data_IF_858036137176
#
_entry.id   IF_858036137176
#
_cell.length_a   1.000
_cell.length_b   1.000
_cell.length_c   1.000
_cell.angle_alpha   90.00
_cell.angle_beta   90.00
_cell.angle_gamma   90.00
#
_symmetry.space_group_name_H-M   'P 1'
#
loop_
_entity.id
_entity.type
_entity.pdbx_description
1 polymer ?
#
# COMPACT_ATOMS: atom_id res chain seq x y z
N UNK A 1 -22.44 -11.07 -3.23
CA UNK A 1 -21.17 -11.56 -4.31
C UNK A 1 -20.65 -12.48 -3.50
N UNK A 2 -20.12 -13.49 -4.03
CA UNK A 2 -19.11 -14.38 -2.92
C UNK A 2 -17.70 -13.95 -3.04
N UNK A 3 -16.91 -14.34 -2.29
CA UNK A 3 -15.41 -13.60 -2.14
C UNK A 3 -14.71 -14.08 -2.93
N UNK A 4 -15.00 -15.13 -3.55
CA UNK A 4 -14.23 -15.32 -5.13
C UNK A 4 -14.19 -14.23 -6.13
N UNK A 5 -15.76 -14.02 -6.40
CA UNK A 5 -15.90 -12.91 -7.20
C UNK A 5 -15.68 -11.56 -6.99
N UNK A 6 -15.67 -11.00 -5.59
CA UNK A 6 -15.16 -9.81 -4.88
C UNK A 6 -13.48 -9.67 -5.33
N UNK A 7 -12.78 -10.65 -4.81
CA UNK A 7 -11.09 -11.05 -4.86
C UNK A 7 -10.68 -11.14 -6.10
N UNK A 8 -11.68 -11.59 -7.26
CA UNK A 8 -11.67 -11.75 -8.76
C UNK A 8 -11.41 -9.89 -9.47
N UNK A 9 -12.58 -9.16 -9.01
CA UNK A 9 -12.23 -7.65 -9.14
C UNK A 9 -11.68 -6.51 -8.27
N UNK A 10 -11.24 -7.44 -7.25
CA UNK A 10 -10.09 -6.25 -5.96
C UNK A 10 -8.66 -5.76 -7.24
N UNK A 11 -8.61 -4.64 -7.13
CA UNK A 11 -7.38 -4.05 -7.93
C UNK A 11 -6.30 -3.42 -7.07
N UNK A 12 -6.74 -3.49 -5.84
CA UNK A 12 -5.67 -2.40 -4.77
C UNK A 12 -5.67 -3.43 -3.34
N UNK A 13 -4.74 -3.78 -2.64
CA UNK A 13 -4.87 -4.46 -1.90
C UNK A 13 -3.48 -3.95 -0.90
N UNK A 14 -4.07 -3.35 1.02
CA UNK A 14 -3.14 -3.27 1.68
C UNK A 14 -2.84 -4.66 2.63
N UNK A 15 -1.70 -5.15 2.84
CA UNK A 15 -1.25 -6.38 3.50
C UNK A 15 -0.76 -5.68 4.94
N UNK A 16 -1.37 -6.11 5.71
CA UNK A 16 -1.13 -4.59 7.04
C UNK A 16 -0.20 -5.93 7.72
N UNK A 17 0.80 -5.32 8.54
CA UNK A 17 1.66 -5.71 9.23
C UNK A 17 2.73 -6.25 8.19
N UNK A 18 2.98 -6.34 6.91
CA UNK A 18 3.48 -6.99 5.67
C UNK A 18 5.10 -6.22 6.41
N UNK A 19 6.11 -6.73 6.84
CA UNK A 19 7.42 -5.63 7.55
C UNK A 19 8.39 -6.95 6.78
N UNK A 20 9.65 -6.77 7.17
CA UNK A 20 11.00 -7.47 6.68
C UNK A 20 11.20 -8.79 6.98
N UNK A 21 10.43 -8.77 8.41
CA UNK A 21 10.56 -10.27 8.40
C UNK A 21 10.44 -11.25 7.65
N UNK A 22 10.75 -12.18 6.89
CA UNK A 22 10.70 -12.84 5.96
C UNK A 22 9.91 -14.35 6.69
N UNK A 23 10.38 -14.38 8.17
CA UNK A 23 9.14 -16.23 8.90
C UNK A 23 8.03 -15.10 8.99
N UNK A 24 7.32 -14.17 8.95
CA UNK A 24 6.03 -13.79 9.55
C UNK A 24 5.00 -13.91 8.20
N UNK A 25 3.76 -14.24 8.45
CA UNK A 25 2.98 -14.63 7.65
C UNK A 25 2.24 -13.31 6.48
N UNK A 26 2.14 -12.32 6.90
CA UNK A 26 2.38 -10.91 6.26
C UNK A 26 3.22 -10.95 5.42
N UNK A 27 4.90 -11.12 5.41
CA UNK A 27 5.47 -10.61 4.31
C UNK A 27 5.75 -11.97 3.35
N UNK A 28 5.22 -13.64 3.98
CA UNK A 28 5.11 -14.62 2.89
C UNK A 28 3.92 -14.14 2.31
N UNK A 29 2.66 -13.84 2.71
CA UNK A 29 1.62 -13.34 1.52
C UNK A 29 1.69 -12.49 0.52
N UNK A 30 2.51 -11.41 1.38
CA UNK A 30 3.45 -10.46 0.15
C UNK A 30 3.68 -11.24 -1.24
N UNK A 31 4.78 -11.90 -0.84
CA UNK A 31 5.60 -12.99 -1.50
C UNK A 31 4.50 -13.74 -3.24
N UNK A 32 3.67 -14.51 -1.66
CA UNK A 32 2.73 -15.34 -2.66
C UNK A 32 2.07 -15.40 -3.45
N UNK A 33 1.55 -13.87 -3.31
CA UNK A 33 0.32 -13.12 -3.99
C UNK A 33 0.99 -12.32 -5.26
N UNK A 34 2.40 -12.25 -5.15
CA UNK A 34 3.19 -11.48 -6.32
C UNK A 34 2.97 -12.09 -8.14
N UNK A 35 2.26 -11.43 -8.64
CA UNK A 35 1.90 -12.01 -9.78
C UNK A 35 0.47 -12.30 -10.11
N UNK A 36 -0.13 -12.22 -9.15
CA UNK A 36 -1.71 -11.99 -9.34
C UNK A 36 -2.73 -11.46 -9.93
N UNK A 37 -1.84 -10.24 -10.22
CA UNK A 37 -2.55 -8.71 -10.93
C UNK A 37 -2.84 -7.78 -9.45
N UNK A 38 -3.01 -7.92 -8.54
CA UNK A 38 -3.05 -7.05 -7.42
C UNK A 38 -2.35 -5.96 -7.14
N UNK A 39 -2.56 -4.54 -7.52
CA UNK A 39 -1.41 -3.91 -6.84
C UNK A 39 -1.88 -3.93 -5.25
N UNK A 40 -0.42 -4.42 -4.42
CA UNK A 40 0.05 -4.62 -3.45
C UNK A 40 0.65 -3.91 -2.51
N UNK A 41 0.37 -3.48 -2.01
CA UNK A 41 1.15 -2.32 -0.58
C UNK A 41 1.48 -2.86 1.05
N UNK A 42 2.46 -3.11 0.96
CA UNK A 42 2.86 -3.37 2.16
C UNK A 42 2.82 -2.78 3.20
N UNK A 43 2.70 -2.77 4.01
CA UNK A 43 2.27 -1.94 5.61
C UNK A 43 2.70 -2.70 7.10
N UNK A 44 3.83 -1.46 7.30
CA UNK A 44 4.85 -2.06 8.50
C UNK A 44 5.21 -0.33 9.03
N UNK A 45 4.96 0.08 10.26
CA UNK A 45 5.30 1.17 10.75
C UNK A 45 7.02 1.06 11.27
N UNK A 46 7.18 0.26 11.74
CA UNK A 46 8.83 0.42 11.36
C UNK A 46 9.63 -0.37 10.73
N UNK A 47 9.59 -0.74 9.98
CA UNK A 47 9.85 -1.19 8.30
C UNK A 47 9.80 -0.34 7.24
N UNK A 48 9.16 0.96 7.69
CA UNK A 48 8.78 1.97 6.88
C UNK A 48 9.77 2.51 5.84
N UNK A 49 9.70 2.66 4.53
CA UNK A 49 11.38 2.94 4.05
C UNK A 49 12.12 2.05 3.86
N UNK A 50 11.44 0.74 4.49
CA UNK A 50 12.83 -0.53 3.03
C UNK A 50 11.36 -1.12 2.29
N UNK A 51 12.13 -2.26 1.88
CA UNK A 51 10.67 -2.41 0.76
C UNK A 51 11.15 -4.51 0.61
N UNK A 52 9.76 -4.50 0.42
CA UNK A 52 9.44 -6.24 -0.19
C UNK A 52 9.56 -6.39 -1.62
N UNK A 53 10.97 -7.00 -2.09
CA UNK A 53 10.55 -6.63 -3.45
C UNK A 53 10.57 -6.10 -4.67
N UNK A 54 11.10 -5.09 -3.63
CA UNK A 54 11.14 -3.87 -4.55
C UNK A 54 9.93 -3.15 -4.59
N UNK A 55 9.11 -3.44 -3.84
CA UNK A 55 7.87 -2.13 -3.80
C UNK A 55 8.04 -2.07 -2.00
N UNK A 56 8.17 -0.39 -1.52
CA UNK A 56 8.73 0.20 -0.59
C UNK A 56 7.36 -0.35 0.59
N UNK A 57 7.79 -0.43 1.60
CA UNK A 57 6.94 -0.54 3.14
C UNK A 57 6.55 0.78 3.33
N UNK A 58 4.77 0.91 3.60
CA UNK A 58 4.52 2.11 3.82
C UNK A 58 4.49 1.72 5.41
N UNK A 59 3.83 3.28 5.96
CA UNK A 59 3.98 3.68 7.60
C UNK A 59 2.82 3.12 7.99
N UNK A 60 1.53 3.49 7.19
CA UNK A 60 0.44 3.31 7.69
C UNK A 60 -0.50 3.37 6.32
N UNK A 61 -1.57 2.61 6.63
CA UNK A 61 -2.21 2.28 4.94
C UNK A 61 -3.26 3.66 4.72
N UNK A 62 -3.08 4.96 5.15
CA UNK A 62 -3.32 6.55 4.49
C UNK A 62 -2.02 6.94 4.12
N UNK A 63 -1.12 6.35 3.70
CA UNK A 63 0.28 7.10 3.25
C UNK A 63 0.04 6.44 1.72
N UNK A 64 -1.24 5.74 0.97
CA UNK A 64 -1.40 5.26 -0.33
C UNK A 64 -2.63 5.53 -0.54
N UNK A 65 -3.39 5.48 -1.78
CA UNK A 65 -4.63 6.19 -2.26
C UNK A 65 -5.23 4.60 -1.52
N UNK A 66 -6.42 4.88 -1.39
CA UNK A 66 -7.44 3.63 -0.15
C UNK A 66 -7.89 2.54 -1.28
N UNK A 67 -7.49 1.76 -0.59
CA UNK A 67 -7.36 0.19 -1.30
C UNK A 67 -8.82 -0.33 -1.12
N UNK A 68 -9.40 -1.51 -1.91
CA UNK A 68 -10.10 -1.67 -1.68
C UNK A 68 -10.49 -2.83 -0.80
N UNK A 69 -9.41 -3.23 -0.70
CA UNK A 69 -9.16 -4.97 0.14
C UNK A 69 -8.32 -4.49 1.11
N UNK A 70 -8.28 -4.97 2.70
CA UNK A 70 -6.92 -4.66 3.78
C UNK A 70 -7.54 -6.17 3.98
N UNK A 71 -6.08 -6.95 4.18
CA UNK A 71 -5.90 -8.30 4.79
C UNK A 71 -5.00 -7.77 5.86
N UNK A 72 -5.29 -7.78 7.36
CA UNK A 72 -5.00 -7.56 8.28
C UNK A 72 -4.03 -8.41 8.54
N UNK A 73 -2.95 -8.94 8.95
CA UNK A 73 -2.20 -9.66 10.25
C UNK A 73 -2.01 -9.53 11.54
N UNK A 74 -2.58 -8.46 12.19
CA UNK A 74 -2.09 -7.70 12.93
C UNK A 74 -3.03 -8.51 14.36
N UNK A 75 -2.33 -8.42 15.57
CA UNK A 75 -3.20 -8.80 16.73
C UNK A 75 -4.54 -8.21 17.01
N UNK A 76 -6.19 -8.77 17.35
CA UNK A 76 -7.12 -8.21 17.49
C UNK A 76 -7.11 -6.98 18.32
N UNK A 77 -6.14 -6.60 19.10
CA UNK A 77 -6.41 -5.36 19.85
C UNK A 77 -5.79 -4.10 18.58
N UNK A 78 -4.40 -4.53 17.73
CA UNK A 78 -3.88 -3.23 16.94
C UNK A 78 -4.87 -3.70 16.02
N UNK A 79 -5.66 -4.29 15.37
CA UNK A 79 -6.89 -4.63 14.58
C UNK A 79 -7.97 -3.26 14.51
N UNK A 80 -8.40 -3.93 16.12
CA UNK A 80 -9.35 -2.81 16.83
C UNK A 80 -9.05 -1.26 16.70
N UNK A 81 -7.85 -1.15 17.35
CA UNK A 81 -7.41 0.22 17.18
C UNK A 81 -7.27 0.50 15.61
N UNK A 82 -6.82 0.00 14.07
CA UNK A 82 -6.70 0.55 12.97
C UNK A 82 -7.97 0.84 12.86
N UNK A 83 -8.64 -0.20 12.88
CA UNK A 83 -10.15 0.06 12.37
C UNK A 83 -11.00 1.28 12.44
N UNK A 84 -10.81 1.85 13.71
CA UNK A 84 -11.30 3.17 14.31
C UNK A 84 -10.89 3.99 14.11
N UNK A 85 -9.66 3.93 13.75
CA UNK A 85 -8.92 5.43 13.31
C UNK A 85 -9.26 5.31 11.59
N UNK A 86 -9.42 4.39 11.15
CA UNK A 86 -10.03 4.23 9.49
C UNK A 86 -11.17 5.24 9.18
N UNK A 87 -11.64 4.30 10.18
CA UNK A 87 -13.32 5.14 10.09
C UNK A 87 -13.66 6.60 10.63
N UNK A 88 -12.82 7.14 11.77
CA UNK A 88 -12.84 8.41 11.75
C UNK A 88 -12.21 9.31 10.48
N UNK A 89 -11.78 8.39 10.31
CA UNK A 89 -10.61 9.24 8.72
C UNK A 89 -11.12 9.76 7.78
N UNK A 90 -12.57 9.70 7.68
CA UNK A 90 -13.27 9.77 6.75
C UNK A 90 -13.01 9.48 5.35
N UNK A 91 -12.25 8.13 5.27
CA UNK A 91 -11.69 7.81 3.94
C UNK A 91 -12.46 6.48 3.47
N UNK A 92 -13.01 6.18 1.98
CA UNK A 92 -13.61 4.76 1.76
C UNK A 92 -13.26 3.68 2.27
N UNK A 93 -14.42 3.00 2.56
CA UNK A 93 -13.83 1.70 3.62
C UNK A 93 -13.18 0.73 2.79
N UNK A 94 -12.92 -0.05 3.25
CA UNK A 94 -12.18 -1.03 2.28
C UNK A 94 -13.17 -2.59 2.83
N UNK A 95 -13.19 -3.71 2.05
CA UNK A 95 -13.16 -4.82 2.72
C UNK A 95 -12.16 -5.11 3.60
N UNK A 96 -12.75 -5.81 4.29
CA UNK A 96 -11.49 -6.27 5.99
C UNK A 96 -11.48 -7.81 6.12
N UNK A 97 -10.45 -8.02 5.24
CA UNK A 97 -10.06 -9.77 5.71
C UNK A 97 -9.18 -9.88 6.48
N UNK A 98 -9.82 -10.32 7.73
CA UNK A 98 -8.95 -10.68 9.34
C UNK A 98 -8.71 -12.11 8.74
N UNK A 99 -7.10 -11.88 9.23
CA UNK A 99 -6.07 -13.58 8.64
C UNK A 99 -6.57 -14.39 10.14
N UNK A 100 -6.52 -15.78 10.10
CA UNK A 100 -6.54 -16.55 11.38
C UNK A 100 -5.53 -15.80 12.51
N UNK A 101 -6.37 -15.54 13.68
CA UNK A 101 -5.79 -14.70 14.76
C UNK A 101 -5.52 -13.29 14.93
N UNK A 102 -6.73 -12.87 13.70
CA UNK A 102 -6.45 -11.19 13.94
C UNK A 102 -7.85 -11.12 14.48
N UNK A 103 -9.19 -11.61 14.29
CA UNK A 103 -10.35 -11.53 14.48
C UNK A 103 -9.98 -11.88 16.23
N UNK A 104 -11.24 -11.53 16.74
CA UNK A 104 -12.05 -10.78 17.83
C UNK A 104 -13.75 -11.01 17.90
N UNK A 105 -14.57 -11.31 18.90
CA UNK A 105 -15.97 -10.87 18.70
C UNK A 105 -15.97 -9.58 18.81
N UNK A 106 -15.31 -8.78 19.31
CA UNK A 106 -15.22 -7.24 19.68
C UNK A 106 -15.15 -6.53 18.11
N UNK A 107 -14.14 -7.09 17.15
CA UNK A 107 -13.56 -6.68 16.25
C UNK A 107 -15.00 -7.45 15.50
N UNK A 108 -15.61 -8.36 15.12
CA UNK A 108 -16.64 -8.65 14.53
C UNK A 108 -17.99 -7.65 14.82
N UNK A 109 -18.11 -7.85 15.89
CA UNK A 109 -19.21 -6.50 16.29
C UNK A 109 -19.31 -5.14 15.71
N UNK A 110 -17.82 -4.55 15.58
CA UNK A 110 -17.44 -3.57 15.62
C UNK A 110 -17.62 -3.69 14.34
N UNK A 111 -17.47 -4.44 13.23
CA UNK A 111 -17.39 -4.59 11.71
C UNK A 111 -18.88 -4.72 11.66
N UNK A 112 -19.59 -5.08 12.15
CA UNK A 112 -20.99 -5.67 12.15
C UNK A 112 -22.32 -4.56 12.41
N UNK A 113 -21.52 -3.69 13.44
CA UNK A 113 -22.55 -2.38 13.82
C UNK A 113 -21.69 -1.48 12.94
N UNK A 114 -20.96 -1.25 12.36
CA UNK A 114 -20.39 -0.20 11.45
C UNK A 114 -20.93 -0.32 9.83
N UNK A 115 -21.36 -1.68 9.38
CA UNK A 115 -21.50 -2.19 8.13
C UNK A 115 -20.63 -2.48 7.31
N UNK A 116 -19.48 -2.27 7.87
CA UNK A 116 -18.06 -2.50 7.13
C UNK A 116 -18.40 -4.59 6.70
N UNK A 117 -17.82 -4.11 5.14
CA UNK A 117 -18.01 -5.79 4.68
C UNK A 117 -16.61 -6.38 4.93
N UNK A 118 -16.47 -7.62 5.12
CA UNK A 118 -15.92 -8.58 6.14
C UNK A 118 -15.59 -10.17 5.91
N UNK A 119 -14.23 -10.57 5.87
CA UNK A 119 -14.46 -12.10 5.83
C UNK A 119 -13.43 -12.39 7.14
N UNK A 120 -13.80 -13.04 7.53
CA UNK A 120 -13.23 -13.54 9.04
C UNK A 120 -12.38 -15.80 8.72
N UNK A 121 -12.29 -16.12 9.49
CA UNK A 121 -11.89 -17.72 9.54
C UNK A 121 -11.37 -18.21 8.60
N UNK A 122 -10.33 -17.58 7.84
CA UNK A 122 -10.04 -18.27 6.45
C UNK A 122 -8.50 -17.31 5.97
N UNK A 123 -7.72 -17.90 5.83
CA UNK A 123 -6.42 -17.54 4.97
C UNK A 123 -7.05 -16.84 3.42
N UNK A 124 -6.54 -15.51 3.33
CA UNK A 124 -6.95 -14.21 2.28
C UNK A 124 -5.71 -15.82 1.17
N UNK A 125 -4.89 -15.71 1.17
CA UNK A 125 -3.35 -16.51 0.27
C UNK A 125 -4.05 -17.85 0.07
N UNK A 126 -4.30 -18.38 1.03
CA UNK A 126 -4.86 -20.01 1.09
C UNK A 126 -5.74 -20.23 -0.05
N UNK A 127 -6.86 -18.89 0.39
CA UNK A 127 -8.64 -18.74 -0.78
C UNK A 127 -7.88 -18.34 -1.76
N UNK A 128 -6.90 -17.50 -2.35
CA UNK A 128 -6.95 -16.88 -3.75
C UNK A 128 -6.08 -18.78 -4.49
N UNK A 129 -4.98 -19.24 -3.80
CA UNK A 129 -4.29 -20.25 -4.25
C UNK A 129 -5.25 -21.48 -4.97
N UNK A 130 -6.06 -21.98 -3.86
CA UNK A 130 -6.90 -23.11 -4.06
C UNK A 130 -7.89 -23.11 -5.27
N UNK A 131 -8.23 -21.76 -4.93
CA UNK A 131 -9.36 -21.46 -6.16
C UNK A 131 -8.78 -20.72 -7.48
N UNK A 132 -7.36 -20.78 -7.91
CA UNK A 132 -6.71 -20.09 -8.79
C UNK A 132 -7.16 -18.44 -8.94
N UNK A 133 -7.71 -18.11 -8.11
CA UNK A 133 -7.87 -16.63 -7.67
C UNK A 133 -6.90 -15.15 -7.92
N UNK A 134 -6.83 -14.85 -9.00
CA UNK A 134 -5.79 -13.56 -10.02
C UNK A 134 -6.80 -12.21 -9.84
N UNK A 135 -7.21 -10.89 -9.72
CA UNK A 135 -7.30 -9.75 -10.42
C UNK A 135 -7.78 -10.01 -11.85
N UNK A 136 -8.64 -9.65 -12.81
CA UNK A 136 -9.09 -10.46 -13.40
C UNK A 136 -8.84 -8.56 -14.61
N UNK A 137 -8.94 -7.42 -13.62
CA UNK A 137 -8.92 -6.84 -14.90
C UNK A 137 -7.60 -5.46 -13.80
N UNK A 138 -6.22 -5.97 -14.36
CA UNK A 138 -5.15 -5.58 -13.27
C UNK A 138 -5.09 -4.03 -13.55
N UNK A 139 -4.69 -3.08 -12.47
CA UNK A 139 -4.20 -1.61 -12.60
C UNK A 139 -2.86 -1.58 -13.27
N UNK A 140 -2.87 -0.58 -14.30
CA UNK A 140 -1.45 -0.28 -14.94
C UNK A 140 -0.21 -0.15 -14.27
N UNK A 141 0.75 -0.42 -14.56
CA UNK A 141 2.16 -0.06 -13.85
C UNK A 141 2.39 1.26 -13.78
N UNK A 142 2.35 1.79 -12.81
CA UNK A 142 3.08 3.31 -12.97
C UNK A 142 4.00 3.39 -12.60
N UNK A 143 4.97 4.36 -12.46
CA UNK A 143 6.32 5.04 -12.37
C UNK A 143 6.25 4.82 -10.53
N UNK A 144 7.01 4.65 -10.44
CA UNK A 144 7.28 5.21 -8.51
C UNK A 144 8.81 6.49 -8.64
N UNK A 145 7.76 7.04 -7.48
CA UNK A 145 8.70 8.65 -7.40
C UNK A 145 9.18 8.85 -5.84
N UNK A 146 10.06 9.34 -5.56
CA UNK A 146 10.58 9.15 -3.98
C UNK A 146 11.15 10.60 -3.83
N UNK A 147 11.16 11.14 -2.67
CA UNK A 147 12.23 11.87 -2.48
C UNK A 147 13.00 11.63 -0.68
N UNK A 148 14.57 11.97 -0.87
CA UNK A 148 15.29 11.40 0.17
C UNK A 148 16.44 12.72 0.15
N UNK A 149 16.63 12.42 1.36
CA UNK A 149 17.34 13.45 1.59
C UNK A 149 19.03 13.12 1.35
N UNK A 150 19.85 14.40 0.32
CA UNK A 150 20.94 14.11 0.09
C UNK A 150 21.94 13.58 1.07
N UNK A 151 23.24 12.65 0.69
CA UNK A 151 24.27 12.36 1.19
C UNK A 151 25.53 12.76 1.03
N UNK A 152 24.82 13.97 0.63
CA UNK A 152 26.69 14.68 0.64
C UNK A 152 27.05 15.72 1.58
N UNK A 153 26.10 15.63 2.69
CA UNK A 153 26.01 16.53 4.31
C UNK A 153 25.93 17.94 3.38
N UNK A 154 24.89 18.33 2.38
CA UNK A 154 24.53 19.69 2.30
C UNK A 154 22.58 19.67 2.54
N UNK A 155 22.37 18.28 3.13
CA UNK A 155 20.88 17.86 3.84
C UNK A 155 19.92 18.87 2.80
N UNK A 156 20.01 18.63 1.46
CA UNK A 156 19.01 18.87 0.22
C UNK A 156 18.26 17.91 0.39
N UNK A 157 16.88 17.95 -0.48
CA UNK A 157 15.78 17.17 -0.27
C UNK A 157 16.62 16.97 -1.98
N UNK A 158 16.42 15.58 -2.33
CA UNK A 158 16.56 15.36 -3.64
C UNK A 158 15.40 14.46 -4.29
N UNK A 159 14.73 14.78 -5.23
CA UNK A 159 13.27 14.06 -5.75
C UNK A 159 13.72 13.40 -6.76
N UNK A 160 13.59 11.84 -7.01
CA UNK A 160 13.63 10.87 -7.69
C UNK A 160 12.81 10.19 -8.81
N UNK A 161 12.65 9.72 -9.99
CA UNK A 161 11.55 9.14 -10.59
C UNK A 161 11.88 7.87 -11.43
N UNK A 162 11.45 6.56 -11.40
CA UNK A 162 11.43 5.66 -11.58
C UNK A 162 10.74 5.13 -12.49
N UNK A 163 10.92 4.48 -13.83
CA UNK A 163 10.12 4.15 -15.02
C UNK A 163 9.00 3.05 -13.93
N UNK A 164 7.79 2.64 -15.11
CA UNK A 164 6.58 1.64 -14.24
C UNK A 164 7.51 0.23 -14.23
N UNK A 165 7.72 -0.45 -13.22
CA UNK A 165 8.02 -2.01 -13.54
C UNK A 165 9.83 -1.87 -12.96
N UNK A 166 10.11 -0.84 -11.77
CA UNK A 166 11.21 -0.76 -11.46
C UNK A 166 11.04 -1.41 -10.23
N UNK A 167 12.26 -2.47 -10.09
CA UNK A 167 12.34 -2.40 -8.66
C UNK A 167 13.25 -1.70 -7.42
N UNK A 168 12.50 -0.87 -6.68
CA UNK A 168 13.67 0.07 -6.08
C UNK A 168 14.20 -0.29 -4.63
N UNK A 169 15.65 -0.06 -4.85
CA UNK A 169 15.88 -0.46 -3.24
C UNK A 169 16.27 1.30 -2.76
N UNK A 170 16.09 0.95 -1.35
CA UNK A 170 15.72 2.33 -0.34
C UNK A 170 16.78 2.49 0.17
N UNK A 171 18.17 2.86 -0.08
CA UNK A 171 19.45 2.99 0.72
C UNK A 171 19.51 3.90 1.49
N UNK A 172 18.80 5.12 1.38
CA UNK A 172 18.96 6.81 1.38
C UNK A 172 18.10 6.75 2.62
N UNK A 173 18.16 8.09 3.69
CA UNK A 173 17.24 8.54 4.39
C UNK A 173 15.53 8.96 3.65
N UNK A 174 14.69 8.25 3.84
CA UNK A 174 13.27 8.62 2.77
C UNK A 174 12.79 9.75 3.52
N UNK A 175 12.21 10.56 2.79
CA UNK A 175 11.27 11.59 2.97
C UNK A 175 9.85 11.82 2.50
N UNK A 176 9.59 11.05 1.60
CA UNK A 176 8.67 10.41 0.64
C UNK A 176 8.45 9.27 0.14
N UNK A 177 7.75 8.40 -0.33
CA UNK A 177 7.54 7.80 -1.21
C UNK A 177 6.65 7.27 -1.89
N UNK A 178 6.10 6.85 -2.87
CA UNK A 178 4.45 6.59 -3.68
C UNK A 178 4.53 6.23 -4.70
N UNK A 179 4.06 6.01 -5.55
CA UNK A 179 3.85 5.54 -6.97
C UNK A 179 3.34 6.92 -7.80
N UNK A 180 2.61 7.13 -8.88
CA UNK A 180 2.19 8.02 -9.35
C UNK A 180 0.74 8.30 -8.76
N UNK A 181 0.01 7.46 -8.76
CA UNK A 181 -1.49 7.70 -8.23
C UNK A 181 -1.00 8.24 -6.37
N UNK A 182 -0.68 7.72 -5.93
CA UNK A 182 -0.13 8.53 -4.74
C UNK A 182 0.22 9.59 -4.48
N UNK A 183 1.05 10.09 -5.58
CA UNK A 183 1.10 11.33 -6.32
C UNK A 183 0.01 12.19 -6.53
N UNK A 184 -0.80 11.59 -7.22
CA UNK A 184 -1.72 12.52 -7.34
C UNK A 184 -3.06 12.60 -6.14
N UNK A 185 -3.36 11.76 -5.46
CA UNK A 185 -4.35 11.78 -4.23
C UNK A 185 -3.68 12.13 -2.79
N UNK A 186 -2.40 11.90 -2.80
CA UNK A 186 -2.15 12.19 -0.98
C UNK A 186 -2.20 13.77 -0.45
N UNK A 187 -2.32 13.87 -0.05
CA UNK A 187 -2.52 15.31 1.08
C UNK A 187 -0.99 15.91 1.74
N UNK A 188 -0.40 14.71 1.83
CA UNK A 188 0.79 15.14 2.12
C UNK A 188 1.84 16.02 1.78
N UNK A 189 2.74 16.85 2.37
CA UNK A 189 3.41 18.12 1.99
C UNK A 189 3.79 17.71 0.64
N UNK A 190 4.79 17.24 0.61
CA UNK A 190 5.61 16.61 -0.49
C UNK A 190 4.90 16.51 -1.80
N UNK A 191 3.99 15.55 -2.08
CA UNK A 191 3.12 15.34 -2.94
C UNK A 191 2.13 16.45 -3.70
N UNK A 192 1.85 17.75 -2.51
CA UNK A 192 0.76 18.73 -2.65
C UNK A 192 2.41 19.60 -3.35
N UNK A 193 3.05 19.99 -2.42
CA UNK A 193 4.12 20.48 -3.41
C UNK A 193 4.46 20.21 -4.61
N UNK A 194 4.75 18.78 -5.17
CA UNK A 194 5.29 18.40 -6.46
C UNK A 194 4.04 18.80 -7.17
N UNK A 195 2.72 18.59 -6.29
CA UNK A 195 1.56 18.55 -8.03
C UNK A 195 1.15 20.42 -8.08
N UNK A 196 2.38 21.40 -7.02
CA UNK A 196 1.88 22.97 -7.68
C UNK A 196 2.77 22.87 -7.98
N UNK A 197 3.92 22.63 -8.57
CA UNK A 197 5.24 22.54 -9.99
C UNK A 197 4.37 22.67 -10.96
N UNK A 198 3.38 21.44 -11.26
CA UNK A 198 2.74 21.18 -12.59
C UNK A 198 2.67 22.35 -13.46
N UNK A 199 3.13 22.63 -14.97
CA UNK A 199 3.03 23.46 -15.92
C UNK A 199 1.94 23.46 -16.50
N UNK A 200 1.41 24.00 -17.28
CA UNK A 200 -0.05 24.36 -18.42
C UNK A 200 0.21 23.48 -19.05
N UNK A 201 -0.73 22.15 -19.12
CA UNK A 201 -0.50 21.04 -20.33
C UNK A 201 0.05 20.18 -20.17
N UNK A 202 1.16 20.22 -18.69
CA UNK A 202 1.81 19.45 -18.24
C UNK A 202 0.98 18.29 -17.61
N UNK A 203 1.37 16.66 -18.24
CA UNK A 203 0.80 15.73 -16.96
C UNK A 203 1.47 15.68 -15.84
N UNK A 204 0.86 14.82 -14.63
CA UNK A 204 1.68 15.14 -13.48
C UNK A 204 2.58 13.68 -13.56
N UNK A 205 3.01 12.98 -14.86
CA UNK A 205 3.93 11.95 -14.54
C UNK A 205 5.59 12.70 -15.34
N UNK A 206 5.11 13.45 -16.29
CA UNK A 206 6.19 14.68 -16.86
C UNK A 206 6.62 15.82 -16.06
N UNK A 207 5.79 16.63 -15.11
CA UNK A 207 6.19 17.18 -14.19
C UNK A 207 7.28 16.45 -12.91
N UNK A 208 6.50 15.08 -12.36
CA UNK A 208 7.08 14.15 -11.45
C UNK A 208 8.59 13.84 -12.82
N UNK A 209 8.53 13.67 -13.61
CA UNK A 209 9.60 13.22 -14.36
C UNK A 209 10.72 14.39 -15.06
N UNK A 210 10.07 16.11 -15.04
CA UNK A 210 11.15 16.89 -14.99
C UNK A 210 11.75 17.28 -14.36
N UNK A 211 11.48 17.39 -12.79
CA UNK A 211 11.60 17.63 -10.99
C UNK A 211 12.96 16.33 -10.79
N UNK A 212 13.16 15.41 -11.44
CA UNK A 212 13.91 14.55 -11.22
C UNK A 212 15.28 14.42 -11.87
N UNK A 213 16.37 14.60 -10.23
CA UNK A 213 17.39 14.52 -11.01
C UNK A 213 17.83 12.90 -11.44
N UNK A 214 18.47 13.42 -12.62
CA UNK A 214 19.22 12.08 -13.28
C UNK A 214 19.52 11.16 -12.43
N UNK A 215 19.47 9.81 -12.44
CA UNK A 215 20.56 9.12 -12.03
C UNK A 215 22.05 9.55 -12.34
N UNK A 216 23.10 9.56 -10.90
CA UNK A 216 24.15 9.51 -11.29
C UNK A 216 25.01 8.14 -12.19
#
# INVERSE_FOLDING_TARGET
MSDASFLRQTKSVHIIGAGLNQERPAHRAFIDMKGRGYRMVPVHPRDAGSTIQGVPILPHPWASVDPELFVIFLSPERTLGLLRKWVVSNRNTPFIWLQPGAESDDILEFLNEAGIPHSSGKCWVVTCIQNDISCEDPLPKVPWVLQTTSTDGDHCSVWRYFPPGTDLNLDEPLEWVGDLMDLRSSDERIPRYIRSLCQDGESLAETAQRLAIPPS
#
